data_IF_513511750157
#
_entry.id   IF_513511750157
#
_cell.length_a   1.000
_cell.length_b   1.000
_cell.length_c   1.000
_cell.angle_alpha   90.00
_cell.angle_beta   90.00
_cell.angle_gamma   90.00
#
_symmetry.space_group_name_H-M   'P 1'
#
loop_
_entity.id
_entity.type
_entity.pdbx_description
1 polymer ?
#
# COMPACT_ATOMS: atom_id res chain seq x y z
N UNK A 1 7.40 -22.30 -7.81
CA UNK A 1 7.00 -21.55 -6.96
C UNK A 1 5.23 -21.06 -7.21
N UNK A 2 5.07 -20.51 -8.58
CA UNK A 2 3.89 -19.95 -8.66
C UNK A 2 2.28 -21.04 -8.30
N UNK A 3 2.57 -22.28 -8.49
CA UNK A 3 1.95 -23.15 -7.87
C UNK A 3 1.84 -23.50 -6.50
N UNK A 4 2.51 -22.95 -5.82
CA UNK A 4 2.97 -23.31 -4.04
C UNK A 4 1.91 -22.07 -3.75
N UNK A 5 1.83 -20.67 -4.68
CA UNK A 5 1.23 -19.25 -3.93
C UNK A 5 0.21 -19.73 -4.25
N UNK A 6 -0.63 -20.36 -5.42
CA UNK A 6 -1.85 -20.62 -5.70
C UNK A 6 -2.74 -21.62 -4.75
N UNK A 7 -2.01 -22.80 -4.49
CA UNK A 7 -2.38 -23.72 -3.65
C UNK A 7 -2.55 -23.51 -2.33
N UNK A 8 -1.59 -22.42 -1.54
CA UNK A 8 -1.92 -21.49 -0.30
C UNK A 8 -3.06 -20.35 -0.40
N UNK A 9 -3.83 -20.33 -1.46
CA UNK A 9 -5.11 -19.01 -2.15
C UNK A 9 -4.05 -17.71 -2.04
N UNK A 10 -2.72 -17.64 -2.30
CA UNK A 10 -2.35 -16.64 -2.42
C UNK A 10 -2.41 -16.25 -3.94
N UNK A 11 -2.42 -14.91 -4.28
CA UNK A 11 -1.61 -14.71 -5.34
C UNK A 11 -0.71 -14.96 -5.99
N UNK A 12 -0.60 -16.00 -7.15
CA UNK A 12 1.22 -15.68 -7.47
C UNK A 12 1.66 -14.47 -7.96
N UNK A 13 3.36 -14.27 -7.49
CA UNK A 13 4.04 -13.10 -8.08
C UNK A 13 5.09 -14.06 -9.02
N UNK A 14 4.82 -13.78 -10.33
CA UNK A 14 5.63 -14.23 -11.44
C UNK A 14 7.06 -13.64 -11.07
N UNK A 15 7.41 -12.28 -10.87
CA UNK A 15 8.40 -11.40 -11.00
C UNK A 15 9.39 -12.32 -10.15
N UNK A 16 9.13 -12.67 -8.82
CA UNK A 16 9.33 -12.94 -7.28
C UNK A 16 9.73 -14.15 -7.63
N UNK A 17 8.98 -15.09 -8.22
CA UNK A 17 9.22 -16.66 -8.53
C UNK A 17 10.34 -16.21 -9.69
N UNK A 18 10.57 -15.66 -10.82
CA UNK A 18 11.41 -15.27 -12.15
C UNK A 18 12.56 -15.43 -11.07
N UNK A 19 13.00 -14.13 -10.04
CA UNK A 19 14.33 -14.29 -9.73
C UNK A 19 14.68 -14.85 -8.54
N UNK A 20 13.81 -15.97 -7.97
CA UNK A 20 14.42 -17.36 -7.20
C UNK A 20 14.63 -18.17 -7.90
N UNK A 21 13.93 -18.68 -9.01
CA UNK A 21 14.26 -19.18 -10.53
C UNK A 21 15.80 -19.34 -10.85
N UNK A 22 16.07 -18.09 -11.24
CA UNK A 22 17.66 -18.01 -11.40
C UNK A 22 18.29 -17.82 -10.93
N UNK A 23 17.75 -17.44 -8.99
CA UNK A 23 18.89 -18.00 -8.33
C UNK A 23 19.46 -19.07 -7.68
N UNK A 24 18.07 -19.62 -8.01
CA UNK A 24 18.79 -21.30 -8.03
C UNK A 24 19.74 -21.89 -8.67
N UNK A 25 18.80 -21.77 -10.17
CA UNK A 25 19.88 -22.34 -11.48
C UNK A 25 21.54 -21.92 -11.55
N UNK A 26 21.38 -20.70 -11.05
CA UNK A 26 22.36 -20.23 -10.95
C UNK A 26 23.85 -20.10 -9.49
N UNK A 27 23.43 -20.92 -9.29
CA UNK A 27 24.23 -22.17 -7.43
C UNK A 27 24.70 -23.09 -8.13
N UNK A 28 24.28 -23.61 -9.87
CA UNK A 28 24.79 -24.51 -10.52
C UNK A 28 25.47 -24.63 -11.28
N UNK A 29 25.19 -23.51 -12.14
CA UNK A 29 25.59 -22.89 -12.96
C UNK A 29 25.91 -21.61 -12.76
N UNK A 30 27.39 -21.57 -12.96
CA UNK A 30 28.57 -19.66 -12.93
C UNK A 30 27.42 -19.15 -13.90
N UNK A 31 27.74 -18.04 -13.18
CA UNK A 31 26.62 -16.93 -13.89
C UNK A 31 27.83 -15.99 -15.03
N UNK A 32 28.79 -16.25 -14.99
CA UNK A 32 29.59 -15.80 -15.51
C UNK A 32 30.14 -17.09 -16.73
N UNK A 33 29.02 -18.27 -16.97
CA UNK A 33 29.46 -19.13 -17.68
C UNK A 33 29.28 -18.65 -18.90
N UNK A 34 29.98 -19.04 -20.36
CA UNK A 34 29.98 -18.97 -21.04
C UNK A 34 28.74 -19.62 -21.47
N UNK A 35 27.93 -19.09 -23.00
CA UNK A 35 26.89 -20.09 -23.77
C UNK A 35 27.04 -20.08 -24.83
N UNK A 36 26.62 -21.11 -25.76
CA UNK A 36 26.79 -21.40 -27.20
C UNK A 36 26.23 -20.65 -27.86
N UNK A 37 27.09 -20.29 -29.14
CA UNK A 37 26.46 -19.19 -29.74
C UNK A 37 25.26 -19.26 -30.38
N UNK A 38 24.49 -20.82 -30.10
CA UNK A 38 22.91 -20.27 -30.76
C UNK A 38 22.34 -19.70 -30.11
N UNK A 39 22.53 -19.00 -28.64
CA UNK A 39 22.01 -18.09 -27.73
C UNK A 39 22.15 -17.10 -27.64
N UNK A 40 23.58 -16.20 -28.40
CA UNK A 40 24.14 -15.00 -28.50
C UNK A 40 25.43 -14.89 -28.85
N UNK A 41 26.02 -13.90 -28.88
CA UNK A 41 27.15 -13.54 -29.41
C UNK A 41 28.26 -13.82 -28.17
N UNK A 42 29.42 -13.91 -28.02
CA UNK A 42 30.55 -14.31 -27.31
C UNK A 42 30.55 -12.76 -26.59
N UNK A 43 30.50 -12.95 -24.85
CA UNK A 43 30.75 -11.55 -24.61
C UNK A 43 29.08 -10.82 -24.46
N UNK A 44 28.02 -11.26 -24.65
CA UNK A 44 27.32 -10.30 -24.68
C UNK A 44 26.18 -10.81 -24.54
N UNK A 45 25.79 -11.98 -24.31
CA UNK A 45 24.74 -12.77 -23.56
C UNK A 45 25.46 -13.69 -22.39
N UNK A 46 25.66 -14.36 -21.24
CA UNK A 46 26.13 -14.85 -20.30
C UNK A 46 24.82 -15.61 -19.87
N UNK A 47 25.11 -16.61 -18.73
CA UNK A 47 24.11 -17.62 -18.52
C UNK A 47 23.29 -17.28 -17.34
N UNK A 48 23.50 -16.02 -16.88
CA UNK A 48 22.40 -14.64 -16.02
C UNK A 48 21.44 -14.41 -17.04
N UNK A 49 21.21 -14.50 -17.97
CA UNK A 49 20.20 -13.32 -19.22
C UNK A 49 19.32 -14.76 -19.90
N UNK A 50 20.18 -16.19 -19.49
CA UNK A 50 19.79 -17.05 -20.48
C UNK A 50 19.19 -17.49 -19.15
N UNK A 51 19.29 -18.14 -18.27
CA UNK A 51 18.22 -18.49 -16.81
C UNK A 51 17.43 -17.30 -16.76
N UNK A 52 17.44 -16.39 -16.91
CA UNK A 52 16.24 -14.93 -17.33
C UNK A 52 15.50 -15.32 -17.94
N UNK A 53 15.64 -16.01 -19.20
CA UNK A 53 14.52 -15.50 -20.55
C UNK A 53 13.68 -17.07 -20.35
N UNK A 54 14.55 -18.23 -19.46
CA UNK A 54 14.07 -19.47 -19.22
C UNK A 54 12.70 -18.68 -17.91
N UNK A 55 12.87 -18.03 -16.93
CA UNK A 55 12.19 -17.99 -15.92
C UNK A 55 11.31 -17.08 -16.26
N UNK A 56 11.36 -16.01 -17.48
CA UNK A 56 10.69 -15.27 -17.90
C UNK A 56 9.38 -15.69 -18.68
N UNK A 57 9.87 -16.99 -19.65
CA UNK A 57 9.14 -17.97 -20.40
C UNK A 57 8.40 -18.85 -19.21
N UNK A 58 9.10 -19.29 -18.45
CA UNK A 58 8.19 -20.19 -17.02
C UNK A 58 7.30 -19.53 -16.37
N UNK A 59 7.26 -18.17 -15.96
CA UNK A 59 6.09 -17.58 -15.31
C UNK A 59 5.51 -16.23 -16.08
N UNK A 60 5.65 -16.42 -17.04
CA UNK A 60 4.28 -16.04 -18.44
C UNK A 60 4.77 -14.39 -17.85
N UNK A 61 5.78 -13.98 -17.72
CA UNK A 61 6.28 -12.54 -17.33
C UNK A 61 6.36 -11.82 -19.31
N UNK A 62 5.97 -10.42 -19.70
CA UNK A 62 6.14 -9.80 -20.72
C UNK A 62 7.15 -9.65 -20.92
N UNK A 63 7.50 -9.66 -21.95
CA UNK A 63 9.42 -9.23 -22.84
C UNK A 63 9.98 -8.30 -22.58
N UNK A 64 9.08 -7.29 -22.14
CA UNK A 64 9.06 -6.16 -21.62
C UNK A 64 8.84 -5.29 -20.29
N UNK A 65 9.43 -4.73 -19.37
CA UNK A 65 8.65 -3.81 -18.41
C UNK A 65 9.22 -2.44 -18.46
N UNK A 66 8.20 -1.21 -18.00
CA UNK A 66 8.65 -0.32 -18.27
C UNK A 66 8.42 0.72 -16.36
N UNK A 67 9.14 1.45 -16.26
CA UNK A 67 9.48 2.69 -15.14
C UNK A 67 7.82 3.53 -15.44
N UNK A 68 7.21 3.90 -14.49
CA UNK A 68 6.05 4.06 -14.14
C UNK A 68 6.27 5.65 -14.16
N UNK A 69 5.77 6.35 -15.45
CA UNK A 69 6.24 8.06 -15.45
C UNK A 69 7.59 7.98 -15.83
N UNK A 70 8.22 7.19 -16.42
CA UNK A 70 9.78 7.98 -17.35
C UNK A 70 9.51 6.38 -18.53
N UNK A 71 8.81 5.93 -19.10
CA UNK A 71 8.56 4.89 -20.03
C UNK A 71 10.10 4.46 -20.26
N UNK A 72 10.92 4.25 -19.16
CA UNK A 72 12.00 4.03 -19.39
C UNK A 72 11.74 2.31 -19.56
N UNK A 73 12.24 2.06 -20.60
CA UNK A 73 11.86 0.28 -21.21
C UNK A 73 13.30 -0.37 -20.43
N UNK A 74 12.78 -1.81 -19.88
CA UNK A 74 13.85 -2.78 -19.25
C UNK A 74 13.18 -4.16 -20.07
N UNK A 75 14.35 -4.83 -20.52
CA UNK A 75 14.22 -6.37 -20.90
C UNK A 75 14.24 -6.96 -19.87
N UNK A 76 12.60 -7.62 -19.86
CA UNK A 76 12.91 -8.29 -18.62
C UNK A 76 13.19 -9.85 -18.32
N UNK A 77 14.12 -10.66 -19.07
CA UNK A 77 14.83 -11.42 -19.32
C UNK A 77 16.38 -11.08 -18.33
N UNK A 78 16.75 -10.12 -18.91
CA UNK A 78 18.26 -9.40 -18.23
C UNK A 78 17.86 -8.78 -16.79
N UNK A 79 16.78 -8.40 -16.80
CA UNK A 79 16.34 -7.51 -15.68
C UNK A 79 16.37 -8.96 -13.93
N UNK A 80 15.22 -9.87 -14.74
CA UNK A 80 15.30 -11.10 -13.97
C UNK A 80 16.64 -11.84 -13.67
N UNK A 81 17.51 -11.66 -14.87
CA UNK A 81 18.92 -12.39 -14.52
C UNK A 81 20.07 -12.03 -13.70
N UNK A 82 20.15 -10.49 -13.79
CA UNK A 82 20.79 -9.62 -12.99
C UNK A 82 20.16 -9.32 -11.39
N UNK A 83 18.96 -9.55 -11.09
CA UNK A 83 18.30 -9.50 -10.11
C UNK A 83 18.55 -10.88 -9.22
N UNK A 84 18.61 -11.98 -9.90
CA UNK A 84 18.42 -13.47 -9.62
C UNK A 84 20.37 -13.66 -9.40
N UNK A 85 21.20 -12.92 -10.22
CA UNK A 85 22.68 -12.96 -9.31
C UNK A 85 22.71 -12.22 -8.28
N UNK A 86 22.52 -11.24 -7.75
CA UNK A 86 21.90 -10.24 -6.69
C UNK A 86 21.79 -11.12 -5.70
N UNK A 87 20.46 -11.68 -5.74
CA UNK A 87 19.78 -12.53 -4.55
C UNK A 87 20.39 -13.47 -4.19
N UNK A 88 21.24 -14.38 -5.02
CA UNK A 88 22.33 -15.40 -5.04
C UNK A 88 23.31 -15.12 -4.18
N UNK A 89 24.19 -14.26 -4.64
CA UNK A 89 25.35 -13.02 -4.04
C UNK A 89 24.93 -12.82 -2.69
N UNK A 90 24.10 -11.88 -2.61
CA UNK A 90 23.70 -12.08 -0.92
C UNK A 90 23.22 -12.48 -0.19
N UNK A 91 22.71 -13.99 -0.48
CA UNK A 91 21.99 -15.08 0.37
C UNK A 91 21.06 -14.74 0.76
N UNK A 92 20.26 -15.44 1.94
CA UNK A 92 18.94 -15.32 2.35
C UNK A 92 19.09 -13.90 3.14
N UNK A 93 17.90 -12.63 2.47
CA UNK A 93 17.55 -11.74 3.11
C UNK A 93 16.24 -11.89 4.17
N UNK A 94 16.66 -11.03 5.00
CA UNK A 94 15.40 -11.01 6.00
C UNK A 94 13.75 -10.69 5.58
N UNK A 95 13.06 -10.84 6.06
CA UNK A 95 11.60 -11.07 5.56
C UNK A 95 11.68 -9.64 4.94
N UNK A 96 11.88 -8.29 6.62
CA UNK A 96 11.70 -7.00 5.97
C UNK A 96 12.56 -6.46 4.50
N UNK A 97 13.40 -7.18 3.91
CA UNK A 97 14.57 -7.25 3.26
C UNK A 97 13.82 -7.53 1.70
N UNK A 98 13.11 -8.73 1.88
CA UNK A 98 12.28 -9.32 0.85
C UNK A 98 10.87 -8.58 0.43
N UNK A 99 10.59 -8.29 1.20
CA UNK A 99 9.48 -6.95 1.35
C UNK A 99 9.56 -5.90 0.98
N UNK A 100 10.73 -4.71 1.19
CA UNK A 100 11.37 -3.87 0.62
C UNK A 100 11.52 -4.18 -1.07
N UNK A 101 12.01 -5.18 -1.20
CA UNK A 101 12.70 -5.64 -2.57
C UNK A 101 11.18 -5.96 -3.83
N UNK A 102 10.56 -6.50 -3.05
CA UNK A 102 9.39 -6.22 -3.73
C UNK A 102 8.55 -5.46 -4.23
N UNK A 103 8.56 -4.49 -2.80
CA UNK A 103 8.14 -3.05 -3.10
C UNK A 103 8.82 -2.10 -4.03
N UNK A 104 10.21 -2.33 -4.44
CA UNK A 104 10.72 -1.58 -5.54
C UNK A 104 10.28 -2.08 -6.45
N UNK A 105 10.11 -3.30 -6.78
CA UNK A 105 9.74 -3.67 -7.68
C UNK A 105 8.59 -3.49 -8.53
N UNK A 106 7.60 -2.87 -7.40
CA UNK A 106 5.84 -1.89 -7.95
C UNK A 106 6.43 -0.99 -8.87
N UNK A 107 7.60 -0.39 -8.91
CA UNK A 107 7.67 0.86 -9.61
C UNK A 107 7.09 0.85 -11.12
N UNK A 108 7.48 -0.50 -11.92
CA UNK A 108 6.88 -1.39 -13.13
C UNK A 108 5.21 -0.52 -13.09
N UNK A 109 4.83 -0.55 -14.12
CA UNK A 109 3.64 0.17 -15.34
C UNK A 109 3.09 -1.81 -14.69
N UNK A 110 4.12 -2.46 -15.39
CA UNK A 110 3.16 -3.68 -15.22
C UNK A 110 3.53 -4.64 -13.89
N UNK A 111 2.76 -3.71 -12.44
CA UNK A 111 3.39 -4.24 -11.39
C UNK A 111 2.18 -4.87 -10.67
N UNK A 112 1.45 -4.72 -11.18
CA UNK A 112 -0.10 -5.79 -10.59
C UNK A 112 0.02 -7.07 -11.56
N UNK A 113 0.39 -7.14 -12.71
CA UNK A 113 0.34 -8.42 -13.93
C UNK A 113 1.30 -9.22 -13.24
N UNK A 114 2.36 -8.25 -13.38
CA UNK A 114 3.51 -9.18 -12.55
C UNK A 114 3.73 -9.76 -11.25
N UNK A 115 2.68 -9.43 -10.68
CA UNK A 115 2.37 -9.93 -9.06
C UNK A 115 3.64 -9.10 -8.30
N UNK A 116 4.18 -7.50 -8.51
CA UNK A 116 4.93 -6.89 -7.97
C UNK A 116 4.11 -5.71 -6.70
N UNK A 117 4.80 -5.79 -5.33
CA UNK A 117 4.47 -5.13 -4.53
C UNK A 117 3.57 -3.87 -4.51
N UNK A 118 2.72 -3.33 -3.24
CA UNK A 118 1.47 -2.60 -3.36
C UNK A 118 2.27 -1.37 -3.04
N UNK A 119 2.95 -0.55 -3.05
CA UNK A 119 3.87 0.47 -3.16
C UNK A 119 4.22 1.38 -4.45
N UNK A 120 3.20 0.61 -5.34
CA UNK A 120 3.16 1.32 -6.93
C UNK A 120 1.92 1.77 -6.87
N UNK A 121 1.11 1.50 -6.15
CA UNK A 121 -0.69 1.58 -6.09
C UNK A 121 -1.12 0.64 -6.84
N UNK A 122 -2.79 0.56 -6.94
CA UNK A 122 -3.58 1.01 -6.78
C UNK A 122 -3.69 1.43 -5.06
N UNK A 123 -3.66 0.73 -4.35
CA UNK A 123 -3.94 0.15 -2.88
C UNK A 123 -2.65 0.57 -1.76
N UNK A 124 -2.96 0.94 -0.69
CA UNK A 124 -2.15 1.54 0.45
C UNK A 124 -0.97 -0.05 0.59
N UNK A 125 -0.16 0.02 0.85
CA UNK A 125 1.08 -0.74 1.23
C UNK A 125 0.74 -1.11 2.85
N UNK A 126 1.47 -2.01 2.82
CA UNK A 126 1.35 -2.80 4.68
C UNK A 126 2.31 -1.84 5.21
N UNK A 127 1.78 -1.11 6.22
CA UNK A 127 2.80 -0.92 7.57
C UNK A 127 3.06 0.54 6.37
N UNK A 128 3.02 1.65 5.12
CA UNK A 128 3.37 2.46 4.48
C UNK A 128 4.72 2.02 3.91
N UNK A 129 4.87 0.78 3.65
CA UNK A 129 5.99 0.29 2.90
C UNK A 129 6.32 1.48 1.52
N UNK A 130 6.01 2.71 0.89
CA UNK A 130 6.09 3.33 -0.10
C UNK A 130 7.55 3.34 -0.94
N UNK A 131 7.96 2.20 -0.88
CA UNK A 131 9.76 1.73 -1.26
C UNK A 131 9.76 1.64 -2.98
N UNK A 132 8.44 1.72 -3.58
CA UNK A 132 8.63 2.06 -5.17
C UNK A 132 8.37 3.96 -5.85
N UNK A 133 8.39 4.49 -4.66
CA UNK A 133 8.53 6.36 -4.92
C UNK A 133 10.19 6.61 -4.68
N UNK A 134 10.61 5.94 -4.01
CA UNK A 134 12.14 6.16 -3.85
C UNK A 134 12.62 5.88 -5.30
N UNK A 135 12.75 4.46 -5.98
CA UNK A 135 12.97 4.01 -7.20
C UNK A 135 13.07 5.24 -8.20
N UNK A 136 11.31 5.49 -8.11
CA UNK A 136 10.48 6.51 -9.09
C UNK A 136 11.32 7.89 -9.36
N UNK A 137 11.43 8.03 -8.26
CA UNK A 137 12.13 9.47 -7.80
C UNK A 137 13.83 9.30 -8.22
N UNK A 138 14.08 8.42 -7.82
CA UNK A 138 15.65 7.94 -8.42
C UNK A 138 16.01 8.16 -9.72
N UNK A 139 14.74 7.27 -10.62
CA UNK A 139 14.84 7.01 -12.01
C UNK A 139 14.32 8.14 -12.66
N UNK A 140 13.77 9.19 -12.08
CA UNK A 140 12.90 10.85 -12.84
C UNK A 140 14.20 11.46 -12.58
N UNK A 141 15.07 11.38 -11.39
CA UNK A 141 16.30 12.26 -10.88
C UNK A 141 17.16 12.08 -12.04
N UNK A 142 17.55 10.65 -12.45
CA UNK A 142 18.81 10.20 -13.40
C UNK A 142 18.25 10.44 -15.01
N UNK A 143 17.19 10.53 -15.47
CA UNK A 143 16.61 11.07 -16.42
C UNK A 143 16.33 12.56 -16.62
N UNK A 144 16.98 13.34 -15.68
CA UNK A 144 15.99 14.61 -15.49
C UNK A 144 17.33 15.24 -15.48
N UNK A 145 18.61 14.85 -15.18
CA UNK A 145 19.87 15.83 -14.97
C UNK A 145 19.88 15.87 -14.04
N UNK A 146 18.89 15.54 -12.22
CA UNK A 146 19.01 15.86 -11.41
C UNK A 146 18.14 17.04 -10.90
N UNK A 147 16.99 17.36 -12.13
CA UNK A 147 15.62 18.26 -11.77
C UNK A 147 14.98 17.96 -10.72
N UNK A 148 14.83 17.99 -9.23
CA UNK A 148 14.13 17.85 -8.25
C UNK A 148 12.51 18.47 -8.59
N UNK A 149 12.59 19.45 -9.03
CA UNK A 149 11.02 20.10 -9.37
C UNK A 149 10.61 19.21 -10.42
N UNK A 150 11.22 18.53 -11.21
CA UNK A 150 10.55 17.68 -12.37
C UNK A 150 10.21 16.10 -11.48
N UNK A 151 11.06 15.51 -11.09
CA UNK A 151 10.89 14.62 -10.15
C UNK A 151 9.33 14.64 -9.37
N UNK A 152 9.57 16.09 -8.78
CA UNK A 152 8.49 15.80 -7.72
C UNK A 152 7.17 16.06 -8.67
N UNK A 153 6.55 16.71 -9.62
CA UNK A 153 5.63 17.25 -10.29
C UNK A 153 5.46 15.30 -10.80
N UNK A 154 6.47 14.83 -11.39
CA UNK A 154 5.93 12.91 -11.78
C UNK A 154 5.53 12.46 -10.52
N UNK A 155 6.10 11.98 -9.61
CA UNK A 155 6.02 11.79 -7.90
C UNK A 155 3.91 11.88 -7.78
N UNK A 156 4.30 13.61 -8.07
CA UNK A 156 2.86 13.88 -7.37
C UNK A 156 1.54 13.09 -8.79
N UNK A 157 1.74 13.22 -9.77
CA UNK A 157 0.97 12.54 -11.25
C UNK A 157 1.10 11.37 -10.61
N UNK A 158 1.71 10.66 -10.47
CA UNK A 158 1.89 9.05 -10.21
C UNK A 158 0.46 8.98 -8.82
N UNK A 159 0.86 9.68 -7.92
CA UNK A 159 0.19 9.78 -6.72
C UNK A 159 -1.29 9.64 -7.26
N UNK A 160 -1.73 10.65 -8.00
CA UNK A 160 -2.68 11.24 -8.23
C UNK A 160 -3.69 10.55 -9.12
N UNK A 161 -2.86 9.63 -10.36
CA UNK A 161 -3.74 8.90 -10.83
C UNK A 161 -3.81 7.47 -10.88
N UNK A 162 -2.56 6.67 -9.94
CA UNK A 162 -2.38 5.34 -9.98
C UNK A 162 -3.37 4.96 -8.23
N UNK A 163 -3.53 5.84 -7.62
CA UNK A 163 -4.01 5.41 -6.10
C UNK A 163 -5.26 5.33 -6.04
N UNK A 164 -6.48 4.41 -5.24
CA UNK A 164 -7.38 4.52 -4.78
C UNK A 164 -7.54 5.26 -3.82
N UNK A 165 -6.83 6.07 -3.18
CA UNK A 165 -6.40 7.02 -1.73
C UNK A 165 -5.57 7.98 -2.26
N UNK A 166 -5.64 8.82 -2.87
CA UNK A 166 -4.21 9.73 -3.74
C UNK A 166 -3.93 10.76 -2.18
N UNK A 167 -4.83 11.36 -1.53
CA UNK A 167 -4.67 11.95 -0.20
C UNK A 167 -3.84 11.36 1.08
N UNK A 168 -4.15 9.66 0.95
CA UNK A 168 -3.69 9.24 2.06
C UNK A 168 -1.79 8.50 1.76
N UNK A 169 -1.76 8.40 0.33
CA UNK A 169 -0.48 7.80 -0.40
C UNK A 169 0.14 8.95 -0.03
N UNK A 170 0.22 10.31 -0.76
CA UNK A 170 0.81 11.64 -0.43
C UNK A 170 1.09 11.47 0.83
N UNK A 171 0.39 11.56 2.12
CA UNK A 171 0.63 11.66 3.11
C UNK A 171 1.25 10.91 3.78
N UNK A 172 1.38 9.18 3.67
CA UNK A 172 2.22 8.18 3.61
C UNK A 172 3.84 8.71 3.19
N UNK A 173 4.12 9.15 1.84
CA UNK A 173 5.38 8.94 1.54
C UNK A 173 5.93 10.15 1.37
N UNK A 174 5.06 11.34 2.20
CA UNK A 174 5.45 12.32 2.78
C UNK A 174 7.01 11.79 4.37
N UNK A 175 5.64 11.07 5.43
CA UNK A 175 5.98 11.07 6.15
C UNK A 175 6.64 9.82 6.41
N UNK A 176 6.81 9.04 5.37
CA UNK A 176 8.25 8.05 5.06
C UNK A 176 9.36 9.00 5.07
N UNK A 177 9.22 10.05 3.68
CA UNK A 177 10.49 11.28 3.63
C UNK A 177 11.17 11.70 4.39
N UNK A 178 9.96 12.49 5.14
CA UNK A 178 10.75 12.85 6.26
C UNK A 178 11.13 12.35 7.42
N UNK A 179 11.10 10.94 7.86
CA UNK A 179 11.52 10.00 8.48
C UNK A 179 12.47 9.37 8.03
N UNK A 180 13.03 9.28 6.99
CA UNK A 180 14.08 8.77 5.91
C UNK A 180 15.26 10.12 6.14
N UNK A 181 14.69 11.70 5.87
CA UNK A 181 15.89 12.14 5.94
C UNK A 181 16.40 12.78 7.18
N UNK A 182 16.06 11.92 8.27
CA UNK A 182 16.86 11.67 9.85
C UNK A 182 18.15 10.99 9.55
N UNK A 183 18.02 9.93 8.74
CA UNK A 183 18.92 8.92 8.56
C UNK A 183 19.74 9.31 7.59
N UNK A 184 19.10 9.21 5.98
CA UNK A 184 20.32 10.10 5.21
C UNK A 184 19.54 11.52 4.61
N UNK A 185 19.76 12.80 4.05
CA UNK A 185 18.90 13.39 3.20
C UNK A 185 19.17 13.31 1.82
N UNK A 186 18.80 13.33 0.57
CA UNK A 186 19.27 13.72 -0.34
C UNK A 186 18.05 13.93 -1.65
N UNK A 187 18.58 14.18 -2.68
CA UNK A 187 17.88 14.56 -3.81
C UNK A 187 15.88 13.70 -3.87
N UNK A 188 16.53 12.74 -3.72
CA UNK A 188 14.83 11.28 -4.16
C UNK A 188 14.54 11.78 -2.79
N UNK A 189 14.84 12.25 -1.44
CA UNK A 189 14.07 12.57 -0.19
C UNK A 189 13.57 14.05 -0.46
N UNK A 190 14.13 15.27 -1.22
CA UNK A 190 13.36 16.43 -1.16
C UNK A 190 12.46 16.37 -2.56
N UNK A 191 12.60 15.58 -3.19
CA UNK A 191 11.80 15.32 -4.25
C UNK A 191 10.42 14.80 -4.16
N UNK A 192 10.08 13.90 -3.22
CA UNK A 192 9.23 12.67 -2.37
C UNK A 192 8.55 13.73 -1.61
N UNK A 193 8.98 14.45 -0.75
CA UNK A 193 8.30 15.90 -0.29
C UNK A 193 7.90 17.10 -0.44
N UNK A 194 8.53 17.46 -1.67
CA UNK A 194 8.09 18.49 -2.66
C UNK A 194 6.92 18.23 -3.29
N UNK A 195 6.81 17.01 -3.50
CA UNK A 195 5.49 16.39 -4.11
C UNK A 195 4.68 16.27 -3.73
N UNK A 196 4.74 16.51 -2.01
CA UNK A 196 3.72 15.76 -1.04
C UNK A 196 3.22 16.60 -0.24
N UNK A 197 4.16 17.72 0.49
CA UNK A 197 4.09 18.63 1.17
C UNK A 197 2.48 19.54 1.01
N UNK A 198 2.30 20.00 -0.32
CA UNK A 198 1.02 20.29 -0.23
C UNK A 198 0.10 19.97 -0.23
N UNK A 199 -0.12 18.72 -0.41
CA UNK A 199 -1.16 17.44 0.13
C UNK A 199 -1.46 17.38 1.70
N UNK A 200 -0.51 17.28 2.39
CA UNK A 200 0.00 17.23 3.57
C UNK A 200 -0.92 18.28 4.31
N UNK A 201 -0.17 19.33 3.67
CA UNK A 201 -0.66 21.03 4.52
C UNK A 201 -2.42 20.95 4.21
N UNK A 202 -3.05 20.65 3.51
CA UNK A 202 -3.96 20.36 2.95
C UNK A 202 -4.91 19.88 4.12
N UNK A 203 -4.47 18.08 4.10
CA UNK A 203 -4.90 17.19 4.77
C UNK A 203 -4.83 17.67 6.40
N UNK A 204 -3.82 18.10 6.80
CA UNK A 204 -3.85 18.81 8.58
C UNK A 204 -5.04 19.87 8.10
N UNK A 205 -4.77 20.67 7.66
CA UNK A 205 -5.68 22.33 7.39
C UNK A 205 -7.24 21.55 7.22
N UNK A 206 -7.64 20.44 6.76
CA UNK A 206 -9.03 20.60 6.30
C UNK A 206 -9.83 19.62 7.84
N UNK A 207 -8.67 18.50 8.32
CA UNK A 207 -9.16 17.74 9.55
C UNK A 207 -9.11 18.89 10.54
N UNK A 208 -7.94 19.89 10.56
CA UNK A 208 -7.93 20.78 12.23
C UNK A 208 -9.33 21.57 12.11
N UNK A 209 -9.87 22.23 10.78
CA UNK A 209 -10.16 22.98 10.53
C UNK A 209 -12.24 22.72 10.94
N UNK A 210 -11.85 21.46 10.61
CA UNK A 210 -13.39 20.07 10.69
C UNK A 210 -13.68 19.91 12.49
N UNK A 211 -12.71 19.39 12.88
CA UNK A 211 -12.48 19.43 13.95
C UNK A 211 -12.61 20.57 14.79
N UNK A 212 -12.19 21.86 14.75
CA UNK A 212 -12.56 22.82 15.61
C UNK A 212 -14.21 23.43 15.24
N UNK A 213 -14.37 23.62 13.79
CA UNK A 213 -15.85 23.82 14.19
C UNK A 213 -16.74 22.74 14.86
N UNK A 214 -16.83 21.68 14.42
CA UNK A 214 -17.32 20.48 15.26
C UNK A 214 -17.26 20.61 16.59
N UNK A 215 -16.31 21.14 17.47
CA UNK A 215 -16.27 20.93 18.80
C UNK A 215 -16.78 22.27 19.02
N UNK A 216 -16.93 23.13 18.31
CA UNK A 216 -17.72 24.69 18.49
C UNK A 216 -18.82 24.06 18.80
N UNK A 217 -19.62 23.81 17.50
CA UNK A 217 -21.29 22.76 17.33
C UNK A 217 -21.18 22.20 18.59
N UNK A 218 -20.62 22.03 19.97
CA UNK A 218 -20.69 20.92 20.89
C UNK A 218 -20.68 19.30 20.63
N UNK A 219 -20.16 18.66 19.27
CA UNK A 219 -20.01 17.40 19.45
C UNK A 219 -18.97 16.93 20.28
N UNK A 220 -18.77 15.79 20.44
CA UNK A 220 -18.00 14.77 21.30
C UNK A 220 -16.75 14.52 20.27
N UNK A 221 -15.48 14.62 20.69
CA UNK A 221 -14.40 14.15 20.03
C UNK A 221 -14.35 12.75 19.41
N UNK A 222 -14.86 11.94 19.79
CA UNK A 222 -14.77 10.46 19.44
C UNK A 222 -16.04 10.37 18.73
N UNK A 223 -17.32 11.29 18.35
CA UNK A 223 -17.88 11.67 17.14
C UNK A 223 -17.66 12.01 15.90
N UNK A 224 -16.61 13.23 16.16
CA UNK A 224 -16.17 13.85 15.09
C UNK A 224 -14.83 12.46 14.51
N UNK A 225 -14.03 11.71 15.25
CA UNK A 225 -13.64 10.83 14.48
C UNK A 225 -14.30 9.93 13.91
N UNK A 226 -14.99 9.51 14.53
CA UNK A 226 -15.94 8.84 13.70
C UNK A 226 -16.44 8.98 12.78
N UNK A 227 -16.71 10.40 12.43
CA UNK A 227 -17.53 10.69 10.79
C UNK A 227 -16.36 10.75 9.64
N UNK A 228 -15.31 11.05 10.63
CA UNK A 228 -13.80 11.14 9.11
C UNK A 228 -13.44 9.48 8.73
N UNK A 229 -13.86 8.70 9.76
CA UNK A 229 -13.83 7.23 9.33
C UNK A 229 -14.81 6.66 8.51
N UNK A 230 -15.72 7.11 8.77
CA UNK A 230 -17.00 6.77 8.01
C UNK A 230 -17.12 8.07 6.38
N UNK A 231 -16.15 8.67 6.16
CA UNK A 231 -16.09 10.17 5.17
C UNK A 231 -14.72 9.05 4.51
N UNK A 232 -14.00 8.61 5.05
CA UNK A 232 -12.41 7.42 4.21
C UNK A 232 -13.91 6.37 3.91
N UNK A 233 -14.41 5.74 4.71
CA UNK A 233 -15.16 4.30 4.57
C UNK A 233 -15.68 4.82 2.35
N UNK A 234 -16.61 5.81 2.70
CA UNK A 234 -17.36 6.62 1.28
C UNK A 234 -16.53 6.42 0.54
N UNK A 235 -14.83 7.29 0.33
CA UNK A 235 -14.22 7.17 -0.20
C UNK A 235 -14.08 6.49 -0.98
N UNK A 236 -13.61 5.00 0.15
CA UNK A 236 -12.76 3.97 -0.80
C UNK A 236 -14.18 3.10 -1.41
N UNK A 237 -15.46 3.33 -1.14
CA UNK A 237 -16.08 2.73 -1.16
C UNK A 237 -16.85 3.02 -3.18
N UNK A 238 -16.48 4.74 -2.93
CA UNK A 238 -16.76 5.16 -4.04
C UNK A 238 -15.85 4.83 -5.31
N UNK A 239 -14.26 4.77 -4.84
CA UNK A 239 -13.13 5.03 -5.76
C UNK A 239 -12.98 3.86 -6.35
N UNK A 240 -13.45 2.59 -5.30
CA UNK A 240 -13.98 0.98 -5.66
C UNK A 240 -14.64 0.76 -6.64
N UNK A 241 -15.67 1.69 -6.66
CA UNK A 241 -16.98 1.40 -7.20
C UNK A 241 -17.00 1.63 -8.38
N UNK A 242 -15.80 2.84 -8.75
CA UNK A 242 -15.44 3.68 -10.31
C UNK A 242 -14.88 3.03 -11.04
N UNK A 243 -13.60 2.04 -10.33
CA UNK A 243 -12.70 1.74 -10.63
C UNK A 243 -13.10 0.10 -11.45
N UNK A 244 -13.86 -0.77 -10.60
CA UNK A 244 -14.32 -1.84 -11.30
C UNK A 244 -15.84 -1.70 -12.27
N UNK A 245 -16.07 -0.52 -12.45
CA UNK A 245 -17.29 -0.04 -13.29
C UNK A 245 -16.56 0.15 -14.43
N UNK A 246 -15.90 0.85 -14.32
CA UNK A 246 -14.76 1.57 -15.55
C UNK A 246 -13.67 0.06 -16.26
N UNK A 247 -13.35 -0.78 -15.24
CA UNK A 247 -12.71 -2.00 -15.62
C UNK A 247 -13.66 -3.30 -16.10
N UNK A 248 -14.59 -3.41 -16.20
CA UNK A 248 -15.52 -4.27 -16.62
C UNK A 248 -16.64 -4.00 -17.11
N UNK A 249 -17.01 -2.63 -17.11
CA UNK A 249 -17.92 -2.03 -18.43
C UNK A 249 -19.16 -2.71 -17.86
N UNK A 250 -19.55 -2.06 -16.58
CA UNK A 250 -20.64 -2.30 -15.59
C UNK A 250 -21.30 -1.71 -14.63
N UNK A 251 -22.12 -1.42 -14.17
CA UNK A 251 -22.40 -0.60 -13.23
C UNK A 251 -22.50 -1.28 -11.83
N UNK A 252 -21.61 -0.76 -11.11
CA UNK A 252 -20.67 -1.18 -9.62
C UNK A 252 -21.35 -0.76 -8.72
N UNK A 253 -21.92 -1.11 -7.77
CA UNK A 253 -21.89 -0.26 -6.70
C UNK A 253 -21.29 -1.09 -5.26
N UNK A 254 -20.33 -0.98 -4.64
CA UNK A 254 -19.98 -1.31 -3.41
C UNK A 254 -19.88 -0.72 -1.95
N UNK A 255 -20.52 -1.77 -1.11
CA UNK A 255 -20.83 -1.22 -0.14
C UNK A 255 -20.70 -2.04 1.32
N UNK A 256 -19.35 -1.80 2.53
CA UNK A 256 -18.85 -2.10 3.53
C UNK A 256 -20.05 -2.39 4.67
N UNK A 257 -20.84 -2.58 5.08
CA UNK A 257 -22.12 -2.62 5.86
C UNK A 257 -21.55 -3.40 7.05
N UNK A 258 -20.05 -4.19 7.13
CA UNK A 258 -19.83 -4.53 8.78
C UNK A 258 -18.67 -4.15 8.52
N UNK A 259 -17.80 -3.27 9.40
CA UNK A 259 -16.14 -3.68 9.45
C UNK A 259 -15.73 -3.44 10.77
N UNK A 260 -15.01 -4.84 11.32
CA UNK A 260 -15.11 -5.08 12.79
C UNK A 260 -13.79 -6.18 12.80
N UNK A 261 -12.97 -6.05 14.03
CA UNK A 261 -11.91 -7.21 14.58
C UNK A 261 -12.67 -8.70 14.81
N UNK A 262 -11.55 -9.23 15.33
CA UNK A 262 -11.98 -10.88 16.01
C UNK A 262 -12.91 -11.57 14.83
N UNK A 263 -12.89 -11.52 13.49
CA UNK A 263 -13.26 -12.52 13.00
C UNK A 263 -13.21 -14.39 13.01
N UNK A 264 -11.78 -14.85 13.95
CA UNK A 264 -11.84 -15.91 13.43
C UNK A 264 -11.07 -16.25 15.53
N UNK A 265 -11.05 -15.42 15.82
CA UNK A 265 -10.26 -16.11 17.23
C UNK A 265 -11.92 -15.78 18.03
N UNK A 266 -11.10 -15.97 19.66
CA UNK A 266 -11.97 -15.81 20.58
C UNK A 266 -12.28 -14.61 21.06
N UNK A 267 -13.40 -13.54 21.24
CA UNK A 267 -13.78 -12.59 21.66
C UNK A 267 -12.78 -11.77 23.12
N UNK A 268 -11.96 -10.64 22.59
CA UNK A 268 -11.32 -10.20 23.82
C UNK A 268 -10.99 -8.36 23.79
N UNK A 269 -11.62 -7.52 24.41
CA UNK A 269 -11.36 -6.31 24.14
C UNK A 269 -9.87 -5.86 22.90
N UNK A 270 -9.07 -6.67 23.01
CA UNK A 270 -7.65 -6.22 22.28
C UNK A 270 -8.57 -6.35 20.75
N UNK A 271 -8.75 -7.26 20.33
CA UNK A 271 -9.18 -8.09 19.16
C UNK A 271 -10.82 -7.37 18.69
N UNK A 272 -11.51 -7.21 19.48
CA UNK A 272 -12.72 -5.99 19.03
C UNK A 272 -12.03 -4.95 18.51
N UNK A 273 -11.36 -4.30 19.12
CA UNK A 273 -10.62 -2.88 18.91
C UNK A 273 -9.86 -2.37 17.74
N UNK A 274 -9.04 -3.63 17.33
CA UNK A 274 -7.84 -3.68 16.42
C UNK A 274 -8.55 -4.82 14.97
N UNK A 275 -9.17 -4.11 14.26
CA UNK A 275 -9.59 -5.39 12.73
C UNK A 275 -8.32 -5.57 12.01
N UNK A 276 -7.01 -4.66 11.79
CA UNK A 276 -6.45 -4.75 11.07
C UNK A 276 -5.60 -6.32 10.32
N UNK A 277 -5.51 -7.29 11.67
CA UNK A 277 -4.87 -8.56 11.19
C UNK A 277 -6.26 -9.73 11.72
N UNK A 278 -7.25 -9.14 11.63
CA UNK A 278 -8.41 -10.76 12.25
C UNK A 278 -9.42 -9.81 11.99
N UNK A 279 -9.81 -9.32 10.54
CA UNK A 279 -10.85 -8.45 10.01
C UNK A 279 -12.38 -9.44 9.82
N UNK A 280 -13.15 -9.10 10.38
CA UNK A 280 -14.76 -9.30 10.16
C UNK A 280 -15.40 -8.26 9.39
N UNK A 281 -15.80 -8.68 7.71
CA UNK A 281 -16.45 -7.61 7.18
C UNK A 281 -17.51 -8.57 6.90
N UNK A 282 -18.80 -7.06 6.34
CA UNK A 282 -19.45 -7.45 5.51
C UNK A 282 -19.57 -6.72 4.06
N UNK A 283 -19.67 -7.15 3.07
CA UNK A 283 -19.71 -6.53 1.82
C UNK A 283 -21.18 -6.69 0.76
N UNK A 284 -21.71 -5.56 0.69
CA UNK A 284 -22.91 -5.89 -0.70
C UNK A 284 -22.08 -4.98 -1.68
N UNK A 285 -22.36 -6.20 -2.89
CA UNK A 285 -21.88 -5.74 -4.38
C UNK A 285 -23.11 -5.64 -5.38
N UNK A 286 -23.16 -4.43 -5.52
CA UNK A 286 -24.61 -4.86 -6.35
C UNK A 286 -24.19 -4.39 -8.20
N UNK A 287 -24.38 -5.61 -9.07
CA UNK A 287 -23.71 -5.40 -10.77
C UNK A 287 -24.76 -5.19 -11.12
N UNK A 288 -25.03 -4.07 -11.74
CA UNK A 288 -26.34 -4.43 -12.89
C UNK A 288 -27.47 -4.39 -12.39
N UNK A 289 -28.00 -4.15 -11.36
CA UNK A 289 -29.24 -4.10 -10.30
C UNK A 289 -29.05 -5.38 -9.61
N UNK A 290 -28.14 -6.45 -9.47
CA UNK A 290 -27.93 -7.67 -8.79
C UNK A 290 -27.28 -7.65 -7.66
N UNK A 291 -27.77 -7.76 -6.54
CA UNK A 291 -27.15 -7.43 -5.21
C UNK A 291 -26.51 -9.16 -4.68
N UNK A 292 -25.51 -9.15 -4.30
CA UNK A 292 -24.28 -9.92 -4.29
C UNK A 292 -23.84 -9.63 -2.80
N UNK A 293 -24.06 -10.42 -1.48
CA UNK A 293 -23.57 -10.32 -0.04
C UNK A 293 -22.77 -11.18 0.55
N UNK A 294 -21.65 -10.51 0.41
CA UNK A 294 -20.56 -11.80 1.14
C UNK A 294 -20.19 -11.20 2.72
N UNK A 295 -21.16 -12.00 3.69
CA UNK A 295 -21.11 -11.71 4.56
C UNK A 295 -19.93 -12.56 5.51
N UNK A 296 -18.81 -12.25 6.08
CA UNK A 296 -18.18 -12.77 6.88
C UNK A 296 -16.63 -12.82 5.48
N UNK A 297 -16.17 -12.12 4.76
CA UNK A 297 -15.61 -12.29 3.81
C UNK A 297 -14.72 -13.09 3.54
N UNK A 298 -13.68 -12.77 4.56
CA UNK A 298 -12.14 -13.38 4.40
C UNK A 298 -12.40 -14.53 5.38
N UNK A 299 -13.21 -15.35 6.49
CA UNK A 299 -13.21 -16.18 7.50
C UNK A 299 -14.47 -17.00 6.68
N UNK A 300 -15.61 -16.67 6.32
CA UNK A 300 -16.16 -17.46 5.85
C UNK A 300 -16.24 -17.70 4.10
N UNK A 301 -16.52 -16.68 3.49
CA UNK A 301 -17.05 -16.48 2.19
C UNK A 301 -15.68 -17.21 1.25
N UNK A 302 -14.65 -16.58 1.61
CA UNK A 302 -13.54 -17.02 0.98
C UNK A 302 -13.06 -18.04 0.77
N UNK A 303 -12.69 -18.81 2.35
CA UNK A 303 -12.44 -20.27 2.71
C UNK A 303 -13.29 -20.97 2.25
N UNK A 304 -15.15 -21.09 1.67
CA UNK A 304 -15.77 -21.97 1.09
C UNK A 304 -15.75 -21.58 -0.29
N UNK A 305 -15.27 -20.55 -0.85
CA UNK A 305 -15.17 -20.71 -2.21
C UNK A 305 -14.00 -21.47 -2.76
N UNK A 306 -12.92 -21.23 -2.23
CA UNK A 306 -11.44 -21.97 -2.62
C UNK A 306 -11.14 -23.02 -2.55
N UNK A 307 -12.26 -23.67 -0.67
CA UNK A 307 -12.19 -25.29 -0.78
C UNK A 307 -13.53 -25.58 -1.31
N UNK A 308 -14.45 -25.24 -1.62
CA UNK A 308 -15.36 -26.25 -2.42
C UNK A 308 -15.69 -25.70 -3.92
N UNK A 309 -14.49 -24.70 -4.45
CA UNK A 309 -13.90 -24.76 -5.98
C UNK A 309 -15.42 -23.83 -6.43
N UNK A 310 -15.77 -23.09 -5.71
CA UNK A 310 -17.16 -21.82 -6.12
C UNK A 310 -16.91 -20.64 -7.10
N UNK A 311 -16.53 -21.18 -8.73
CA UNK A 311 -15.77 -20.34 -9.55
C UNK A 311 -16.42 -19.34 -9.62
N UNK A 312 -17.76 -18.92 -9.83
CA UNK A 312 -18.80 -17.67 -9.97
C UNK A 312 -18.47 -16.93 -8.50
N UNK A 313 -18.46 -17.54 -7.22
CA UNK A 313 -17.63 -16.14 -6.23
C UNK A 313 -16.83 -15.95 -6.50
N UNK A 314 -15.22 -17.20 -6.76
CA UNK A 314 -14.28 -16.50 -6.88
C UNK A 314 -13.90 -15.69 -7.73
N UNK A 315 -14.47 -15.41 -9.02
CA UNK A 315 -14.28 -14.34 -9.90
C UNK A 315 -15.40 -13.13 -9.22
N UNK A 316 -16.05 -12.97 -8.36
CA UNK A 316 -16.83 -12.02 -7.70
C UNK A 316 -15.96 -11.88 -6.30
N UNK A 317 -15.62 -12.28 -5.76
CA UNK A 317 -14.61 -12.11 -4.59
C UNK A 317 -13.58 -10.96 -4.53
N UNK A 318 -13.17 -10.71 -5.47
CA UNK A 318 -11.97 -8.99 -5.69
C UNK A 318 -12.73 -7.99 -5.28
N UNK A 319 -14.43 -7.54 -6.06
CA UNK A 319 -15.35 -6.88 -5.86
C UNK A 319 -15.32 -6.21 -4.01
N UNK A 320 -15.08 -6.78 -3.47
CA UNK A 320 -15.41 -7.14 -1.97
C UNK A 320 -14.17 -7.08 -1.34
N UNK A 321 -13.01 -8.11 -1.99
CA UNK A 321 -11.97 -7.90 -0.97
C UNK A 321 -11.05 -6.62 -1.18
N UNK A 322 -10.85 -6.05 -2.45
CA UNK A 322 -10.11 -4.68 -2.59
C UNK A 322 -10.80 -3.65 -2.03
N UNK A 323 -11.36 -3.45 -1.79
CA UNK A 323 -11.93 -2.37 -0.76
C UNK A 323 -11.51 -2.40 0.84
N UNK A 324 -12.28 -3.87 1.61
CA UNK A 324 -11.83 -4.52 2.29
C UNK A 324 -10.15 -4.21 2.64
N UNK A 325 -9.30 -4.85 1.98
CA UNK A 325 -7.82 -4.44 1.94
C UNK A 325 -7.69 -2.94 2.16
N UNK A 326 -7.92 -2.55 1.39
CA UNK A 326 -7.79 -0.99 1.42
C UNK A 326 -7.12 -0.03 3.19
N UNK A 327 -9.18 -0.64 3.19
CA UNK A 327 -9.14 0.09 5.41
C UNK A 327 -8.68 -0.99 5.56
N UNK A 328 -7.92 -2.05 5.47
CA UNK A 328 -7.40 -2.74 6.74
C UNK A 328 -5.43 -2.16 6.23
N UNK A 329 -4.83 -1.91 5.39
CA UNK A 329 -3.86 -1.30 5.20
C UNK A 329 -3.85 -0.43 4.96
N UNK A 330 -4.49 0.66 5.41
CA UNK A 330 -4.29 2.17 5.13
C UNK A 330 -4.31 2.84 6.62
N UNK A 331 -4.39 1.78 7.72
CA UNK A 331 -4.10 1.76 9.46
C UNK A 331 -2.68 2.47 9.44
N UNK A 332 -2.07 2.61 8.66
CA UNK A 332 -0.46 3.48 8.91
C UNK A 332 -0.53 4.97 9.58
N UNK A 333 -1.33 5.40 8.37
CA UNK A 333 -1.65 6.87 8.05
C UNK A 333 -2.49 7.24 9.19
N UNK A 334 -2.50 7.34 10.22
CA UNK A 334 -3.47 8.19 11.42
C UNK A 334 -4.00 9.20 11.45
N UNK A 335 -3.91 10.02 10.15
CA UNK A 335 -4.00 11.78 10.24
C UNK A 335 -5.38 12.05 11.18
N UNK A 336 -6.59 11.23 11.08
CA UNK A 336 -7.83 11.28 11.61
C UNK A 336 -7.39 10.88 12.93
N UNK A 337 -6.92 10.76 13.50
CA UNK A 337 -6.62 10.56 15.51
C UNK A 337 -5.99 11.69 15.34
N UNK A 338 -4.57 12.03 14.92
CA UNK A 338 -3.74 12.44 15.70
C UNK A 338 -3.96 13.90 15.50
N UNK A 339 -4.47 14.49 14.05
CA UNK A 339 -4.79 16.03 13.86
C UNK A 339 -6.24 16.40 14.68
N UNK A 340 -7.48 15.51 14.85
CA UNK A 340 -8.06 16.01 15.96
C UNK A 340 -7.90 15.94 17.40
N UNK A 341 -6.85 15.08 18.22
CA UNK A 341 -6.61 15.02 18.97
C UNK A 341 -5.39 16.03 19.55
N UNK A 342 -4.72 16.93 18.76
CA UNK A 342 -4.09 18.29 18.78
C UNK A 342 -5.02 19.23 18.75
N UNK A 343 -6.22 19.46 18.44
CA UNK A 343 -7.53 20.35 18.08
C UNK A 343 -8.09 20.52 19.56
N UNK A 344 -8.47 19.39 19.67
CA UNK A 344 -9.53 18.79 21.31
C UNK A 344 -8.27 19.08 22.32
N UNK A 345 -7.14 19.11 22.36
CA UNK A 345 -6.20 19.24 23.36
C UNK A 345 -6.06 20.81 23.74
N UNK A 346 -5.83 21.71 22.60
CA UNK A 346 -5.86 22.85 22.51
C UNK A 346 -7.31 23.73 22.77
N UNK A 347 -8.48 23.00 22.82
CA UNK A 347 -9.62 23.78 22.86
C UNK A 347 -10.50 23.22 24.12
N UNK A 348 -9.79 22.21 24.94
CA UNK A 348 -9.92 21.27 26.26
C UNK A 348 -10.08 21.24 26.96
N UNK A 349 -8.87 22.22 27.94
CA UNK A 349 -8.05 22.32 28.95
C UNK A 349 -8.20 21.44 30.39
N UNK A 350 -9.74 21.02 30.65
CA UNK A 350 -9.97 19.82 31.49
C UNK A 350 -9.71 18.39 31.53
N UNK A 351 -9.53 18.14 29.92
CA UNK A 351 -8.72 16.92 29.38
C UNK A 351 -7.56 16.87 29.94
N UNK A 352 -6.47 15.98 29.91
CA UNK A 352 -5.47 15.53 29.73
C UNK A 352 -4.87 15.03 28.64
N UNK A 353 -3.95 15.09 27.65
CA UNK A 353 -3.25 14.73 26.48
C UNK A 353 -3.66 13.03 26.39
N UNK A 354 -3.44 12.50 27.51
CA UNK A 354 -3.52 10.88 27.58
C UNK A 354 -5.16 10.81 27.44
N UNK A 355 -5.77 11.49 27.97
CA UNK A 355 -7.84 11.23 27.96
C UNK A 355 -7.94 11.82 26.65
N UNK A 356 -7.65 12.79 26.01
CA UNK A 356 -8.16 13.03 24.89
C UNK A 356 -7.63 12.09 24.02
N UNK A 357 -5.81 11.23 23.96
CA UNK A 357 -5.46 10.60 23.08
C UNK A 357 -6.92 8.83 22.86
N UNK A 358 -7.10 8.71 24.50
CA UNK A 358 -7.87 7.68 24.22
C UNK A 358 -9.58 7.97 23.60
N UNK A 359 -9.77 9.29 23.92
CA UNK A 359 -10.96 9.36 23.33
C UNK A 359 -11.00 9.28 21.43
N UNK A 360 -9.87 10.01 20.71
CA UNK A 360 -9.94 10.50 19.74
C UNK A 360 -9.35 8.52 19.04
N UNK A 361 -9.42 7.54 19.83
CA UNK A 361 -8.73 6.23 19.49
C UNK A 361 -10.13 5.70 19.68
N UNK A 362 -11.22 5.71 20.55
CA UNK A 362 -12.11 4.97 20.93
C UNK A 362 -12.62 4.32 19.87
N UNK A 363 -12.95 5.20 19.40
CA UNK A 363 -14.42 5.11 17.97
C UNK A 363 -13.88 5.20 16.34
N UNK A 364 -12.15 5.21 16.05
CA UNK A 364 -11.72 5.23 15.25
C UNK A 364 -11.51 3.91 14.17
N UNK A 365 -12.73 3.67 14.10
CA UNK A 365 -12.49 1.93 13.74
C UNK A 365 -12.08 1.59 12.51
N UNK A 366 -11.59 2.77 11.42
CA UNK A 366 -10.93 2.26 10.21
C UNK A 366 -9.48 2.70 10.73
N UNK A 367 -9.31 3.95 11.39
CA UNK A 367 -8.29 4.74 11.42
C UNK A 367 -7.20 4.19 12.61
N UNK A 368 -8.02 3.89 13.52
CA UNK A 368 -7.60 2.39 14.77
C UNK A 368 -6.99 0.88 14.42
N UNK A 369 -7.36 0.53 13.33
CA UNK A 369 -7.07 -0.77 12.64
C UNK A 369 -6.40 -1.60 13.04
N UNK A 370 -5.34 -1.01 13.51
CA UNK A 370 -4.13 -1.31 14.37
C UNK A 370 -3.63 -0.56 15.51
N UNK A 371 -2.40 -1.38 16.54
CA UNK A 371 -2.34 -0.54 17.37
C UNK A 371 -1.20 0.44 17.46
N UNK A 372 -1.48 1.30 18.39
CA UNK A 372 -0.41 2.73 18.34
C UNK A 372 -0.71 4.04 18.19
N UNK A 373 -2.18 4.13 18.07
CA UNK A 373 -2.51 5.61 17.90
C UNK A 373 -3.03 6.28 19.26
N UNK A 374 -2.99 5.61 20.45
CA UNK A 374 -3.49 6.16 22.12
C UNK A 374 -1.81 7.40 22.24
N UNK A 375 -0.61 6.12 21.78
CA UNK A 375 0.51 6.93 21.97
C UNK A 375 0.72 8.16 21.07
N UNK A 376 0.74 8.27 19.79
CA UNK A 376 0.77 9.03 18.69
C UNK A 376 -0.05 10.50 19.00
N UNK A 377 -1.36 9.75 19.40
CA UNK A 377 -2.47 11.41 19.71
C UNK A 377 -1.93 12.15 21.08
N UNK A 378 -1.29 10.80 21.75
CA UNK A 378 -0.61 11.83 23.28
C UNK A 378 0.75 13.02 22.79
N UNK A 379 1.32 11.97 21.75
CA UNK A 379 3.01 13.22 21.96
C UNK A 379 2.53 13.96 20.91
N UNK A 380 1.47 13.81 19.82
CA UNK A 380 0.89 14.99 19.15
C UNK A 380 0.44 16.34 20.23
N UNK A 381 -0.36 15.78 20.85
CA UNK A 381 -1.33 16.74 21.75
C UNK A 381 -0.29 17.22 22.53
N UNK A 382 0.80 16.98 23.20
CA UNK A 382 1.72 17.19 24.09
C UNK A 382 2.63 18.37 23.65
N UNK A 383 2.89 17.92 22.21
CA UNK A 383 3.54 19.00 21.19
C UNK A 383 2.81 20.21 21.13
N UNK A 384 1.19 20.12 20.82
CA UNK A 384 0.53 21.20 20.85
C UNK A 384 0.82 21.77 22.03
N UNK A 385 0.29 21.62 23.04
CA UNK A 385 0.48 22.29 24.02
C UNK A 385 1.44 23.34 23.67
N UNK A 386 3.05 22.49 24.34
CA UNK A 386 4.24 23.33 24.03
C UNK A 386 4.35 24.27 22.80
N UNK A 387 3.99 24.44 22.22
CA UNK A 387 3.90 24.81 20.37
C UNK A 387 2.99 25.94 20.89
N UNK A 388 2.03 26.22 21.51
CA UNK A 388 1.31 27.01 21.91
C UNK A 388 1.38 28.24 23.11
N UNK A 389 2.13 27.29 24.20
CA UNK A 389 3.08 28.25 24.63
C UNK A 389 4.07 28.95 24.48
N UNK A 390 4.65 28.54 23.13
CA UNK A 390 5.91 29.30 22.72
C UNK A 390 5.51 30.58 21.92
N UNK A 391 3.82 30.67 21.34
CA UNK A 391 3.51 31.63 20.49
C UNK A 391 2.55 32.65 21.29
#
# INVERSE_FOLDING_TARGET
MLKAYANVGMPPSPITAAIFGVAAILEIVHPDSEVGESYGEFFKVNSAQIAGLGAVEASGLPEKLHIRGTDEEYDTATLVGDLGVILKDIGGPTVIGMMAFEEMLSAFEESLAIGAGFSGGPLQPPLGHMTADAVLAMKVLISSDGDIEKAADRIKEIKEKFWLEPEVAKVATNTISRKSEQVKRGPVTKAMILATDGAVAKAVYDRAKFTYDKLNEGKDITEIVRMLDDEKLNNVETACSALFSGMMGKDIKINVTSYQGCARRKKTDFLEKYCGFDTDATVEVTIDGEKIVFEGLSHKVIPDAVMNNKKELLEAIPLGAVPVVELQLSGHTIINIIVPAAVATLMNKELTPREIARKVVADAYISSAIPGGIQRAEEVSKRAIKIMSEL
#
